data_IF_328895419323
#
_entry.id   IF_328895419323
#
_cell.length_a   1.000
_cell.length_b   1.000
_cell.length_c   1.000
_cell.angle_alpha   90.00
_cell.angle_beta   90.00
_cell.angle_gamma   90.00
#
_symmetry.space_group_name_H-M   'P 1'
#
loop_
_entity.id
_entity.type
_entity.pdbx_description
1 polymer ?
#
# COMPACT_ATOMS: atom_id res chain seq x y z
N UNK A 1 -11.36 12.88 -2.63
CA UNK A 1 -9.91 11.84 -2.86
C UNK A 1 -10.87 10.59 -2.55
N UNK A 2 -10.69 9.58 -3.52
CA UNK A 2 -10.46 7.95 -3.46
C UNK A 2 -9.40 7.34 -2.94
N UNK A 3 -9.20 7.02 -2.19
CA UNK A 3 -8.45 6.44 -1.45
C UNK A 3 -8.63 5.03 -0.85
N UNK A 4 -8.02 3.80 -1.16
CA UNK A 4 -8.15 2.74 -0.54
C UNK A 4 -6.31 2.37 0.43
N UNK A 5 -6.85 0.89 0.97
CA UNK A 5 -6.06 0.70 2.27
C UNK A 5 -5.64 -0.79 2.03
N UNK A 6 -4.30 -1.14 2.00
CA UNK A 6 -3.98 -2.34 1.92
C UNK A 6 -3.07 -2.91 3.47
N UNK A 7 -2.75 -4.10 3.66
CA UNK A 7 -2.09 -4.67 4.39
C UNK A 7 -1.17 -5.00 4.09
N UNK A 8 0.43 -4.93 4.62
CA UNK A 8 1.53 -4.93 4.65
C UNK A 8 1.58 -6.69 4.66
N UNK A 9 2.05 -7.54 3.86
CA UNK A 9 2.47 -9.16 4.25
C UNK A 9 3.19 -8.91 5.50
N UNK A 10 4.56 -8.13 5.57
CA UNK A 10 5.41 -8.54 6.56
C UNK A 10 5.42 -7.57 7.96
N UNK A 11 4.61 -6.48 8.18
CA UNK A 11 4.19 -6.08 9.53
C UNK A 11 3.10 -6.05 9.99
N UNK A 12 1.61 -6.33 9.17
CA UNK A 12 0.49 -6.41 9.22
C UNK A 12 -0.52 -5.23 9.22
N UNK A 13 0.46 -4.08 8.79
CA UNK A 13 0.64 -2.94 9.11
C UNK A 13 -0.47 -2.31 7.97
N UNK A 14 -1.78 -1.48 8.24
CA UNK A 14 -2.46 -0.81 7.39
C UNK A 14 -1.51 0.55 6.52
N UNK A 15 -1.77 0.54 4.94
CA UNK A 15 -1.01 1.56 4.25
C UNK A 15 -2.22 2.34 3.52
N UNK A 16 -1.89 4.17 3.40
CA UNK A 16 -3.11 4.69 2.61
C UNK A 16 -2.57 4.30 1.16
N UNK A 17 -3.15 4.25 -0.06
CA UNK A 17 -3.08 3.94 -1.52
C UNK A 17 -3.60 4.79 -2.28
N UNK A 18 -3.42 5.18 -3.14
CA UNK A 18 -4.43 5.69 -4.29
C UNK A 18 -5.23 4.72 -4.91
N UNK A 19 -6.54 4.77 -4.83
CA UNK A 19 -8.18 3.70 -5.97
C UNK A 19 -7.26 2.72 -6.66
N UNK A 20 -6.34 3.67 -7.71
CA UNK A 20 -6.08 2.97 -9.05
C UNK A 20 -4.56 2.69 -9.12
N UNK A 21 -4.44 2.46 -7.69
CA UNK A 21 -2.58 1.54 -7.37
C UNK A 21 -3.15 0.23 -7.58
N UNK A 22 -2.31 -0.51 -8.45
CA UNK A 22 -2.23 -1.93 -9.00
C UNK A 22 -1.35 -2.59 -7.79
N UNK A 23 -1.83 -3.45 -7.33
CA UNK A 23 -1.15 -3.82 -6.38
C UNK A 23 -0.74 -5.19 -6.17
N UNK A 24 0.43 -6.08 -6.49
CA UNK A 24 0.88 -7.48 -6.40
C UNK A 24 0.41 -8.34 -5.30
N UNK A 25 0.36 -9.71 -5.34
CA UNK A 25 -0.14 -10.45 -4.06
C UNK A 25 1.03 -10.34 -3.25
N UNK A 26 1.98 -9.71 -3.17
CA UNK A 26 2.53 -9.93 -2.05
C UNK A 26 3.16 -8.31 -1.76
N UNK A 27 2.31 -7.58 -1.77
CA UNK A 27 3.05 -6.12 -1.28
C UNK A 27 3.38 -6.12 0.46
N UNK A 28 4.58 -5.19 0.34
CA UNK A 28 5.11 -5.03 1.78
C UNK A 28 5.35 -3.52 1.62
N UNK A 29 5.60 -2.79 2.57
CA UNK A 29 5.78 -1.54 3.13
C UNK A 29 6.87 -0.66 1.89
N UNK A 30 7.92 -1.72 1.38
CA UNK A 30 8.74 -0.95 0.69
C UNK A 30 8.70 -1.12 -0.67
N UNK A 31 7.40 -1.32 -0.91
CA UNK A 31 6.80 -1.44 -2.06
C UNK A 31 6.18 0.13 -2.66
N UNK A 32 5.63 0.57 -1.41
CA UNK A 32 4.88 2.16 -1.43
C UNK A 32 5.61 3.07 -2.06
N UNK A 33 5.17 3.64 -3.34
CA UNK A 33 5.83 4.33 -3.76
C UNK A 33 4.85 5.35 -3.47
N UNK A 34 4.11 5.57 -3.28
CA UNK A 34 3.40 6.72 -2.67
C UNK A 34 3.01 7.39 -1.40
N UNK A 35 3.74 6.69 0.02
CA UNK A 35 4.58 7.05 0.57
C UNK A 35 5.71 8.07 0.71
N UNK A 36 5.67 9.14 1.16
CA UNK A 36 6.68 10.80 0.47
C UNK A 36 7.56 9.81 1.37
N UNK A 37 9.30 9.23 1.42
CA UNK A 37 10.17 9.31 2.40
C UNK A 37 10.48 10.53 3.42
#
# INVERSE_FOLDING_TARGET
>A
EKTQWVQCKDCSKWRKLPVDAHLPPKWVCSDNVWDPV
#
